data_IF_019010083373
#
_entry.id   IF_019010083373
#
_cell.length_a   1.000
_cell.length_b   1.000
_cell.length_c   1.000
_cell.angle_alpha   90.00
_cell.angle_beta   90.00
_cell.angle_gamma   90.00
#
_symmetry.space_group_name_H-M   'P 1'
#
loop_
_entity.id
_entity.type
_entity.pdbx_description
1 polymer ?
#
# COMPACT_ATOMS: atom_id res chain seq x y z
N UNK A 1 -11.02 -2.68 -13.92
CA UNK A 1 -10.18 -3.47 -15.08
C UNK A 1 -9.68 -4.71 -14.11
N UNK A 2 -10.02 -5.46 -13.35
CA UNK A 2 -9.82 -7.15 -12.73
C UNK A 2 -11.49 -7.48 -12.40
N UNK A 3 -12.40 -6.75 -12.73
CA UNK A 3 -13.88 -6.60 -12.40
C UNK A 3 -14.20 -8.45 -12.92
N UNK A 4 -13.90 -9.15 -13.74
CA UNK A 4 -13.85 -10.40 -14.46
C UNK A 4 -12.66 -11.55 -14.08
N UNK A 5 -12.01 -10.83 -12.53
CA UNK A 5 -10.96 -11.69 -12.04
C UNK A 5 -10.75 -12.51 -11.14
N UNK A 6 -12.23 -12.85 -10.65
CA UNK A 6 -12.41 -12.87 -9.12
C UNK A 6 -11.65 -14.40 -8.42
N UNK A 7 -10.72 -15.04 -8.77
CA UNK A 7 -9.47 -15.86 -8.74
C UNK A 7 -8.24 -15.32 -8.55
N UNK A 8 -8.46 -13.90 -9.10
CA UNK A 8 -6.72 -13.46 -8.56
C UNK A 8 -6.00 -13.25 -7.51
N UNK A 9 -5.01 -13.88 -7.19
CA UNK A 9 -4.39 -14.00 -6.31
C UNK A 9 -2.94 -12.85 -5.98
N UNK A 10 -2.40 -12.83 -6.83
CA UNK A 10 -1.56 -12.08 -7.58
C UNK A 10 -1.73 -10.81 -8.55
N UNK A 11 -0.79 -9.38 -7.80
CA UNK A 11 -0.53 -8.61 -9.48
C UNK A 11 0.77 -7.78 -9.03
N UNK A 12 1.76 -8.88 -8.44
CA UNK A 12 2.94 -8.65 -8.06
C UNK A 12 3.38 -7.94 -9.51
N UNK A 13 3.68 -6.83 -9.10
CA UNK A 13 5.21 -5.94 -9.91
C UNK A 13 4.45 -5.55 -11.28
N UNK A 14 2.98 -6.06 -11.09
CA UNK A 14 2.78 -5.45 -12.77
C UNK A 14 2.77 -4.15 -13.32
N UNK A 15 2.61 -3.43 -12.78
CA UNK A 15 2.72 -2.04 -13.23
C UNK A 15 3.71 -1.16 -12.79
N UNK A 16 5.06 -2.06 -11.86
CA UNK A 16 6.10 -1.65 -11.77
C UNK A 16 6.51 -0.81 -12.72
N UNK A 17 6.94 0.80 -12.46
CA UNK A 17 8.19 1.50 -13.50
C UNK A 17 7.66 2.15 -13.99
N UNK A 18 6.05 2.25 -14.35
CA UNK A 18 5.32 2.48 -15.11
C UNK A 18 4.58 4.25 -14.97
N UNK A 19 5.68 5.21 -15.40
CA UNK A 19 5.46 6.35 -14.66
C UNK A 19 4.52 7.37 -15.55
N UNK A 20 3.87 6.41 -16.57
CA UNK A 20 3.03 7.01 -17.10
C UNK A 20 1.44 6.82 -17.08
N UNK A 21 1.33 6.26 -16.03
CA UNK A 21 0.35 5.62 -15.25
C UNK A 21 -0.24 6.97 -14.36
N UNK A 22 -0.77 8.20 -14.37
CA UNK A 22 -1.25 8.85 -14.15
C UNK A 22 -2.42 8.83 -13.02
N UNK A 23 -2.32 9.99 -11.76
CA UNK A 23 -3.85 10.17 -11.33
C UNK A 23 -3.76 9.24 -10.11
N UNK A 24 -5.41 9.30 -9.62
CA UNK A 24 -5.95 8.39 -8.84
C UNK A 24 -6.26 7.70 -8.65
N UNK A 25 -5.60 6.20 -7.93
CA UNK A 25 -5.81 4.26 -8.46
C UNK A 25 -7.42 4.44 -7.43
N UNK A 26 -8.04 4.21 -8.07
CA UNK A 26 -9.47 3.92 -7.86
C UNK A 26 -9.31 3.11 -6.42
N UNK A 27 -10.69 3.69 -5.36
CA UNK A 27 -10.93 2.88 -4.45
C UNK A 27 -11.54 1.34 -4.61
N UNK A 28 -12.36 1.21 -5.44
CA UNK A 28 -12.53 0.15 -6.37
C UNK A 28 -12.06 -0.84 -7.10
N UNK A 29 -10.56 -0.48 -6.91
CA UNK A 29 -10.04 -1.16 -7.97
C UNK A 29 -9.95 -2.90 -7.91
N UNK A 30 -10.24 -3.35 -6.26
CA UNK A 30 -10.22 -4.61 -6.30
C UNK A 30 -11.59 -5.34 -5.75
N UNK A 31 -12.09 -4.37 -6.12
CA UNK A 31 -13.96 -4.92 -5.36
C UNK A 31 -14.12 -6.09 -5.43
N UNK A 32 -14.01 -6.53 -6.86
CA UNK A 32 -13.96 -7.74 -6.88
C UNK A 32 -12.86 -9.10 -6.78
N UNK A 33 -12.11 -8.79 -6.05
CA UNK A 33 -10.78 -9.56 -6.04
C UNK A 33 -10.23 -9.68 -4.62
N UNK A 34 -11.42 -10.35 -3.94
CA UNK A 34 -11.16 -10.82 -2.41
C UNK A 34 -10.69 -11.37 -1.74
N UNK A 35 -9.75 -12.51 -2.84
CA UNK A 35 -8.84 -13.13 -2.76
C UNK A 35 -7.52 -12.74 -3.08
N UNK A 36 -7.70 -11.89 -3.51
CA UNK A 36 -6.23 -11.59 -3.79
C UNK A 36 -5.33 -11.14 -2.62
N UNK A 37 -4.08 -11.72 -2.77
CA UNK A 37 -3.05 -11.76 -1.00
C UNK A 37 -1.99 -10.73 -1.72
N UNK A 38 -1.30 -11.24 -2.79
CA UNK A 38 0.27 -10.21 -3.06
C UNK A 38 -0.10 -9.30 -3.84
N UNK A 39 0.04 -8.04 -3.43
CA UNK A 39 0.45 -6.59 -4.01
C UNK A 39 1.69 -6.35 -3.91
N UNK A 40 2.37 -7.02 -3.74
CA UNK A 40 4.21 -6.68 -3.40
C UNK A 40 4.37 -5.64 -4.85
N UNK A 41 5.00 -4.86 -5.16
CA UNK A 41 5.77 -3.81 -5.89
C UNK A 41 4.70 -3.74 -6.64
N UNK A 42 3.58 -3.64 -6.35
CA UNK A 42 2.38 -3.51 -7.60
C UNK A 42 2.49 -2.16 -8.79
N UNK A 43 3.06 -1.32 -8.04
CA UNK A 43 2.73 0.44 -8.63
C UNK A 43 4.28 1.00 -7.81
N UNK A 44 5.04 -0.13 -8.13
CA UNK A 44 6.87 0.56 -7.38
C UNK A 44 7.15 1.76 -8.44
N UNK A 45 7.53 2.74 -7.90
CA UNK A 45 7.91 3.51 -9.27
C UNK A 45 7.05 3.91 -10.38
N UNK A 46 5.84 4.10 -9.83
CA UNK A 46 5.04 4.37 -10.25
C UNK A 46 4.48 6.43 -9.96
N UNK A 47 5.60 6.79 -10.26
CA UNK A 47 5.46 8.49 -10.11
C UNK A 47 4.59 9.45 -10.61
N UNK A 48 3.64 8.68 -11.11
CA UNK A 48 3.00 9.46 -12.06
C UNK A 48 1.38 9.52 -10.82
N UNK A 49 1.33 8.45 -10.33
CA UNK A 49 0.01 8.29 -9.15
C UNK A 49 0.04 9.36 -7.83
N UNK A 50 -1.18 9.74 -7.68
CA UNK A 50 -1.17 11.23 -6.82
C UNK A 50 -1.83 10.60 -5.94
N UNK A 51 -2.65 9.50 -6.04
CA UNK A 51 -3.67 9.47 -4.36
C UNK A 51 -4.31 8.08 -4.59
N UNK A 52 -4.64 7.47 -3.89
CA UNK A 52 -5.69 6.05 -3.62
C UNK A 52 -7.06 6.72 -3.03
N UNK A 53 -8.31 5.88 -4.07
CA UNK A 53 -9.47 6.61 -4.22
C UNK A 53 -9.62 6.00 -2.40
N UNK A 54 -10.89 6.75 -1.97
CA UNK A 54 -11.65 6.14 -1.01
C UNK A 54 -11.88 4.41 -1.08
N UNK A 55 -11.93 4.11 0.45
CA UNK A 55 -11.72 2.21 0.33
C UNK A 55 -11.18 1.59 -0.13
N UNK A 56 -10.00 1.76 -0.72
CA UNK A 56 -8.86 1.15 -1.40
C UNK A 56 -8.26 0.51 -0.21
N UNK A 57 -8.64 -1.17 -0.82
CA UNK A 57 -8.17 -2.17 0.29
C UNK A 57 -9.02 -2.35 1.38
N UNK A 58 -9.78 -1.68 1.49
CA UNK A 58 -10.80 -2.02 2.63
C UNK A 58 -11.54 -3.08 3.12
N UNK A 59 -11.51 -3.83 1.64
CA UNK A 59 -12.59 -5.12 1.51
C UNK A 59 -11.69 -6.29 0.86
N UNK A 60 -10.05 -5.87 1.14
CA UNK A 60 -9.35 -7.05 0.29
C UNK A 60 -8.36 -7.61 1.78
N UNK A 61 -9.12 -8.30 2.48
CA UNK A 61 -8.88 -8.73 3.66
C UNK A 61 -7.80 -10.09 3.99
N UNK A 62 -7.60 -10.78 2.35
CA UNK A 62 -6.78 -11.60 2.26
C UNK A 62 -5.43 -11.00 2.04
N UNK A 63 -4.63 -9.56 2.02
CA UNK A 63 -3.96 -9.67 1.46
C UNK A 63 -2.40 -9.97 2.37
N UNK A 64 -1.48 -10.55 2.03
CA UNK A 64 -0.84 -11.52 2.78
C UNK A 64 0.53 -10.27 2.79
N UNK A 65 0.96 -9.73 1.83
CA UNK A 65 2.59 -9.20 0.89
C UNK A 65 2.20 -7.57 0.15
N UNK A 66 2.46 -6.40 0.99
CA UNK A 66 2.76 -5.29 0.31
C UNK A 66 3.95 -4.81 0.07
N UNK A 67 5.27 -5.51 0.26
CA UNK A 67 6.13 -5.21 -0.06
C UNK A 67 6.45 -4.22 -1.11
N UNK A 68 6.94 -3.04 -0.97
CA UNK A 68 7.54 -2.01 -1.21
C UNK A 68 6.17 -1.84 -2.46
N UNK A 69 5.09 -1.89 -2.10
CA UNK A 69 3.82 -1.67 -3.57
C UNK A 69 3.52 -0.44 -3.70
N UNK A 70 4.51 0.60 -2.98
CA UNK A 70 3.94 2.48 -3.32
C UNK A 70 5.68 3.12 -3.36
N UNK A 71 6.86 1.67 -3.41
CA UNK A 71 8.01 2.23 -3.27
C UNK A 71 8.18 3.24 -4.49
N UNK A 72 8.66 4.40 -4.35
CA UNK A 72 9.00 5.32 -5.14
C UNK A 72 7.82 6.35 -5.56
N UNK A 73 6.43 6.53 -5.28
CA UNK A 73 5.34 6.87 -5.68
C UNK A 73 5.45 7.84 -5.48
N UNK A 74 6.51 8.98 -5.78
CA UNK A 74 6.49 10.27 -4.72
C UNK A 74 5.92 11.51 -5.14
N UNK A 75 4.65 11.22 -5.99
CA UNK A 75 4.01 12.52 -6.57
C UNK A 75 2.67 12.05 -5.51
N UNK A 76 2.43 11.11 -4.84
CA UNK A 76 1.49 10.82 -4.19
C UNK A 76 1.36 11.52 -2.98
N UNK A 77 -0.14 12.88 -2.78
CA UNK A 77 -0.20 13.80 -1.71
C UNK A 77 -1.56 12.85 -0.99
N UNK A 78 -1.85 13.89 -0.38
CA UNK A 78 -3.15 13.70 0.65
C UNK A 78 -2.88 12.73 2.06
N UNK A 79 -3.84 12.37 2.60
CA UNK A 79 -3.87 11.32 3.52
C UNK A 79 -3.95 10.07 2.91
N UNK A 80 -3.25 8.95 3.27
CA UNK A 80 -3.15 7.44 2.70
C UNK A 80 -3.86 7.41 3.54
N UNK A 81 -4.89 6.11 3.05
CA UNK A 81 -5.37 5.21 3.71
C UNK A 81 -4.59 3.97 4.37
N UNK A 82 -5.13 4.11 6.15
CA UNK A 82 -4.02 3.34 7.37
C UNK A 82 -3.52 1.82 7.14
N UNK A 83 -3.39 1.40 5.34
CA UNK A 83 -2.96 -0.24 5.10
C UNK A 83 -2.57 -0.77 6.10
N UNK A 84 -1.35 0.03 7.34
CA UNK A 84 -0.30 -0.72 7.96
C UNK A 84 -1.01 -1.03 8.81
N UNK A 85 -2.72 -0.71 9.28
CA UNK A 85 -3.62 -1.58 10.33
C UNK A 85 -4.06 -2.34 10.15
N UNK A 86 -4.51 -3.14 11.31
CA UNK A 86 -5.26 -4.34 11.19
C UNK A 86 -6.35 -4.52 10.76
N UNK A 87 -7.11 -2.72 10.75
CA UNK A 87 -8.04 -2.89 10.05
C UNK A 87 -8.05 -2.89 8.93
N UNK A 88 -7.02 -2.94 7.34
CA UNK A 88 -7.10 -2.77 6.49
C UNK A 88 -6.40 -4.13 6.07
N UNK A 89 -5.33 -4.84 6.02
CA UNK A 89 -4.74 -5.59 6.25
C UNK A 89 -4.75 -7.05 7.50
N UNK A 90 -5.65 -7.41 7.97
CA UNK A 90 -5.15 -8.17 9.47
C UNK A 90 -4.56 -9.54 9.47
N UNK A 91 -4.25 -9.45 8.21
CA UNK A 91 -3.06 -10.99 7.74
C UNK A 91 -1.50 -10.47 7.89
N UNK A 92 -1.52 -9.60 8.11
CA UNK A 92 0.20 -9.14 8.33
C UNK A 92 0.25 -8.52 9.21
N UNK A 93 1.46 -8.80 9.87
CA UNK A 93 1.75 -8.94 11.27
C UNK A 93 3.35 -8.21 11.32
N UNK A 94 3.27 -7.17 12.57
CA UNK A 94 4.89 -6.68 12.60
C UNK A 94 5.86 -7.49 13.24
N UNK A 95 5.50 -9.06 12.40
CA UNK A 95 6.19 -9.79 12.84
C UNK A 95 7.88 -10.26 11.73
N UNK A 96 7.13 -9.64 10.54
CA UNK A 96 8.09 -10.45 9.06
C UNK A 96 7.64 -9.51 8.67
N UNK A 97 8.64 -8.89 8.63
CA UNK A 97 9.41 -7.30 7.22
C UNK A 97 8.74 -7.51 5.93
N UNK A 98 9.45 -8.90 5.40
CA UNK A 98 9.18 -8.92 4.38
C UNK A 98 8.05 -8.70 3.68
N UNK A 99 7.34 -8.63 4.38
CA UNK A 99 5.91 -8.66 3.87
C UNK A 99 5.01 -7.30 3.55
N UNK A 100 5.57 -6.49 4.57
CA UNK A 100 5.50 -4.44 4.10
C UNK A 100 6.75 -3.57 4.06
N UNK A 101 7.74 -4.14 3.55
CA UNK A 101 8.67 -2.97 4.27
C UNK A 101 8.73 -2.14 3.14
N UNK A 102 9.34 -1.33 3.55
CA UNK A 102 9.15 -0.13 2.45
C UNK A 102 8.10 0.24 1.55
N UNK A 103 6.83 -0.10 1.91
CA UNK A 103 5.61 -0.77 1.22
C UNK A 103 5.79 1.17 1.05
N UNK A 104 5.99 2.04 1.66
CA UNK A 104 5.40 3.93 1.48
C UNK A 104 7.14 4.85 1.12
N UNK A 105 8.22 3.78 1.00
CA UNK A 105 9.60 4.29 0.79
C UNK A 105 9.60 5.38 -0.38
N UNK A 106 9.82 6.99 0.34
CA UNK A 106 9.49 7.50 -0.60
C UNK A 106 8.55 8.45 -1.15
N UNK A 107 7.41 8.08 -0.70
CA UNK A 107 6.33 9.06 -0.66
C UNK A 107 5.95 10.21 0.32
N UNK A 108 7.03 10.89 0.29
CA UNK A 108 7.57 11.76 1.17
C UNK A 108 6.29 12.68 0.94
N UNK A 109 5.80 12.91 0.23
CA UNK A 109 4.48 14.04 0.31
C UNK A 109 3.37 13.79 0.97
N UNK A 110 3.36 12.71 1.65
CA UNK A 110 1.71 12.37 1.88
C UNK A 110 1.82 12.81 3.41
N UNK A 111 0.98 13.58 3.52
CA UNK A 111 0.51 14.41 4.91
C UNK A 111 0.89 13.57 5.93
N UNK A 112 0.06 12.42 6.54
CA UNK A 112 0.87 11.83 7.26
C UNK A 112 2.07 10.72 7.23
N UNK A 113 3.08 10.85 6.19
CA UNK A 113 3.95 10.46 6.21
C UNK A 113 4.82 10.58 7.35
N UNK A 114 5.11 11.52 8.11
CA UNK A 114 6.03 11.20 9.26
C UNK A 114 5.04 11.66 10.84
N UNK A 115 3.81 11.14 10.06
CA UNK A 115 2.86 11.49 11.80
C UNK A 115 2.42 9.99 12.27
N UNK A 116 2.34 9.28 11.02
CA UNK A 116 1.28 7.71 10.92
C UNK A 116 2.40 6.92 10.41
N UNK A 117 2.58 6.97 9.68
CA UNK A 117 3.07 5.62 8.27
C UNK A 117 4.47 4.90 8.82
N UNK A 118 4.08 3.81 9.76
CA UNK A 118 5.50 3.62 10.19
C UNK A 118 7.19 3.27 9.48
N UNK A 119 7.89 3.36 10.06
CA UNK A 119 9.53 3.29 9.92
C UNK A 119 9.74 2.51 8.71
N UNK A 120 9.12 1.19 9.41
CA UNK A 120 9.62 -0.01 8.46
C UNK A 120 8.44 -0.26 7.53
N UNK A 121 7.44 0.78 7.50
CA UNK A 121 6.90 0.19 6.05
C UNK A 121 7.44 1.47 5.04
N UNK A 122 8.39 2.20 5.46
CA UNK A 122 8.84 2.87 4.73
C UNK A 122 8.49 4.45 5.13
N UNK A 123 7.36 4.83 6.26
CA UNK A 123 7.83 6.47 6.72
C UNK A 123 8.47 6.46 7.29
N UNK A 124 8.14 7.92 7.77
CA UNK A 124 8.84 8.51 8.89
C UNK A 124 8.29 8.51 9.96
N UNK A 125 7.28 7.65 10.55
CA UNK A 125 6.91 7.69 12.06
C UNK A 125 7.40 6.61 13.08
N UNK A 126 8.35 7.10 13.81
CA UNK A 126 8.73 6.06 15.26
C UNK A 126 8.37 6.19 16.05
N UNK A 127 7.57 5.70 17.03
CA UNK A 127 7.26 5.99 18.34
C UNK A 127 7.99 6.32 19.26
N UNK A 128 7.44 6.78 20.05
CA UNK A 128 8.24 7.14 21.47
C UNK A 128 9.16 5.65 22.03
N UNK A 129 10.55 5.82 22.90
CA UNK A 129 10.56 4.88 23.33
C UNK A 129 9.92 4.34 24.11
N UNK A 130 9.88 2.80 23.93
CA UNK A 130 8.43 2.15 24.84
C UNK A 130 7.16 2.11 24.31
N UNK A 131 6.94 2.77 23.61
CA UNK A 131 6.16 2.84 22.73
C UNK A 131 5.76 1.37 21.92
N UNK A 132 4.40 0.97 21.72
CA UNK A 132 4.30 -0.06 20.90
C UNK A 132 4.06 0.41 18.93
N UNK A 133 4.47 -0.35 18.51
CA UNK A 133 4.51 0.16 16.91
C UNK A 133 3.42 -0.21 16.47
N UNK A 134 2.47 -1.15 16.96
CA UNK A 134 1.02 -1.66 16.29
C UNK A 134 1.57 -2.10 14.93
#
# INVERSE_FOLDING_TARGET
LFDNNSKLLSVSGMFAGQGEITGELPGELFRYNKGIENLSVFVGGCHGITSLGDGFLANNKAVTNVYYMFFGCSNMVGTIVPIWTNTYCPLITGTDVSKFQDCFKGCTKLTNYKAEIPTQWGGGYSPASGASEE
#
